data_IF_693818677758
#
_entry.id   IF_693818677758
#
_cell.length_a   1.000
_cell.length_b   1.000
_cell.length_c   1.000
_cell.angle_alpha   90.00
_cell.angle_beta   90.00
_cell.angle_gamma   90.00
#
_symmetry.space_group_name_H-M   'P 1'
#
loop_
_entity.id
_entity.type
_entity.pdbx_description
1 polymer ?
#
# COMPACT_ATOMS: atom_id res chain seq x y z
N UNK A 1 -8.80 -4.42 11.35
CA UNK A 1 -8.24 -4.94 10.04
C UNK A 1 -7.68 -3.59 9.43
N UNK A 2 -6.88 -3.85 9.01
CA UNK A 2 -5.43 -3.19 7.79
C UNK A 2 -5.90 -3.65 6.98
N UNK A 3 -6.06 -3.00 5.73
CA UNK A 3 -5.87 -3.10 4.04
C UNK A 3 -4.36 -3.35 3.81
N UNK A 4 -3.72 -4.02 2.95
CA UNK A 4 -2.59 -4.66 2.36
C UNK A 4 -2.01 -4.52 1.26
N UNK A 5 -1.27 -3.40 0.87
CA UNK A 5 -1.07 -3.58 -0.34
C UNK A 5 0.40 -4.94 -0.59
N UNK A 6 -0.05 -5.51 -1.65
CA UNK A 6 0.81 -7.33 -2.01
C UNK A 6 1.96 -6.51 -2.88
N UNK A 7 2.07 -7.99 -4.15
CA UNK A 7 2.92 -7.95 -4.82
C UNK A 7 2.57 -7.62 -6.31
N UNK A 8 1.03 -7.58 -6.39
CA UNK A 8 1.15 -6.96 -7.96
C UNK A 8 1.29 -5.36 -8.17
N UNK A 9 1.58 -4.52 -7.02
CA UNK A 9 2.29 -3.15 -6.89
C UNK A 9 3.67 -3.38 -7.41
N UNK A 10 4.17 -3.89 -7.44
CA UNK A 10 5.50 -3.67 -7.30
C UNK A 10 5.79 -3.59 -9.19
N UNK A 11 6.55 -2.82 -9.05
CA UNK A 11 6.84 -2.12 -10.74
C UNK A 11 6.02 -1.39 -10.90
N UNK A 12 4.86 -0.97 -10.48
CA UNK A 12 3.50 -0.35 -11.11
C UNK A 12 3.19 0.77 -10.16
N UNK A 13 2.96 1.27 -8.94
CA UNK A 13 3.28 2.82 -8.55
C UNK A 13 1.79 3.33 -8.69
N UNK A 14 0.86 2.87 -9.43
CA UNK A 14 -0.43 3.37 -10.23
C UNK A 14 -0.63 5.10 -9.39
N UNK A 15 -0.76 4.52 -7.91
CA UNK A 15 -1.26 5.86 -7.04
C UNK A 15 -2.99 6.12 -7.12
N UNK A 16 -3.54 5.80 -7.93
CA UNK A 16 -5.19 5.44 -7.97
C UNK A 16 -5.72 5.41 -6.26
N UNK A 17 -5.03 4.59 -5.88
CA UNK A 17 -5.82 4.50 -4.47
C UNK A 17 -5.80 5.27 -3.29
N UNK A 18 -4.71 6.18 -3.59
CA UNK A 18 -4.16 7.24 -2.71
C UNK A 18 -5.44 8.66 -2.54
N UNK A 19 -5.89 8.66 -4.01
CA UNK A 19 -7.11 9.63 -3.97
C UNK A 19 -8.32 8.92 -3.23
N UNK A 20 -8.63 8.13 -2.48
CA UNK A 20 -9.62 7.93 -2.40
C UNK A 20 -9.64 7.30 -1.00
N UNK A 21 -8.00 7.20 -0.33
CA UNK A 21 -8.38 6.66 1.07
C UNK A 21 -8.50 8.11 1.98
N UNK A 22 -9.67 7.71 2.66
CA UNK A 22 -10.19 9.08 3.58
C UNK A 22 -9.50 9.51 4.96
N UNK A 23 -8.11 8.79 5.27
CA UNK A 23 -7.27 9.04 6.26
C UNK A 23 -6.00 9.22 5.98
N UNK A 24 -6.27 9.24 4.25
CA UNK A 24 -4.57 9.40 4.08
C UNK A 24 -3.66 8.36 4.39
N UNK A 25 -3.77 7.53 4.64
CA UNK A 25 -2.47 6.47 5.16
C UNK A 25 -1.88 5.69 3.91
N UNK A 26 -1.64 6.21 2.54
CA UNK A 26 -1.22 5.64 1.36
C UNK A 26 -0.09 5.95 0.47
N UNK A 27 1.18 5.87 1.20
CA UNK A 27 2.47 6.09 0.93
C UNK A 27 3.96 5.62 0.30
N UNK A 28 5.01 6.40 -0.20
CA UNK A 28 5.98 5.23 -0.70
C UNK A 28 5.68 5.74 -2.28
N UNK A 29 6.68 5.05 -2.81
CA UNK A 29 7.61 4.50 -2.22
C UNK A 29 9.03 4.65 -1.39
N UNK A 30 8.72 6.15 -1.85
CA UNK A 30 10.85 6.45 -0.91
C UNK A 30 10.30 7.52 -0.06
N UNK A 31 9.24 8.34 0.21
CA UNK A 31 8.47 9.31 1.52
C UNK A 31 7.24 8.38 2.00
N UNK A 32 7.38 8.22 3.46
CA UNK A 32 6.45 8.08 4.33
C UNK A 32 4.96 8.83 4.90
N UNK A 33 4.86 10.08 3.96
CA UNK A 33 4.24 10.93 4.18
C UNK A 33 4.19 11.55 2.60
N UNK A 34 4.43 11.16 1.82
CA UNK A 34 4.37 11.99 0.54
C UNK A 34 3.10 11.28 -0.36
N UNK A 35 2.07 10.71 0.21
CA UNK A 35 1.31 10.22 -0.42
C UNK A 35 1.31 9.81 -1.98
N UNK A 36 2.50 9.44 -2.29
CA UNK A 36 2.89 8.72 -3.45
C UNK A 36 2.94 9.56 -4.53
N UNK A 37 3.43 11.18 -3.95
CA UNK A 37 3.84 11.95 -5.14
C UNK A 37 4.60 11.71 -5.69
N UNK A 38 5.48 10.88 -5.22
CA UNK A 38 7.48 10.69 -6.26
C UNK A 38 6.80 9.69 -7.34
N UNK A 39 5.94 8.98 -6.80
CA UNK A 39 5.56 7.64 -8.35
C UNK A 39 4.65 8.93 -9.34
N UNK A 40 4.69 9.86 -9.00
CA UNK A 40 3.90 10.86 -9.90
C UNK A 40 4.14 11.80 -11.09
N UNK A 41 5.85 11.64 -11.14
CA UNK A 41 6.84 12.71 -11.20
C UNK A 41 7.26 11.53 -12.46
N UNK A 42 7.45 12.71 -13.89
CA UNK A 42 7.70 12.08 -15.29
C UNK A 42 9.11 11.20 -15.34
N UNK A 43 9.59 11.26 -14.01
CA UNK A 43 11.28 10.62 -14.36
C UNK A 43 11.40 9.41 -13.00
N UNK A 44 9.97 9.18 -12.37
CA UNK A 44 10.49 8.11 -11.19
C UNK A 44 10.09 6.89 -12.03
N UNK A 45 11.33 5.72 -11.58
CA UNK A 45 11.06 4.79 -11.92
C UNK A 45 10.56 3.90 -10.66
N UNK A 46 9.80 2.83 -11.03
CA UNK A 46 9.22 2.23 -10.63
C UNK A 46 9.75 0.31 -10.09
N UNK A 47 10.36 0.33 -10.81
CA UNK A 47 10.90 -0.94 -11.16
C UNK A 47 11.55 -1.19 -9.53
N UNK A 48 10.72 -2.20 -9.17
CA UNK A 48 11.66 -3.00 -7.80
C UNK A 48 10.82 -2.21 -6.74
N UNK A 49 9.40 -1.06 -6.77
CA UNK A 49 8.66 -0.35 -6.02
C UNK A 49 7.55 -0.51 -5.77
N UNK A 50 7.06 -0.09 -4.65
CA UNK A 50 5.51 -0.33 -4.08
C UNK A 50 5.01 0.75 -3.55
N UNK A 51 3.84 1.06 -3.71
CA UNK A 51 3.19 1.89 -2.24
C UNK A 51 2.61 0.85 -1.27
N UNK A 52 2.41 1.35 0.06
CA UNK A 52 2.47 1.00 1.22
C UNK A 52 1.08 1.64 1.91
N UNK A 53 0.61 0.76 2.71
CA UNK A 53 -0.69 1.29 3.68
C UNK A 53 -0.41 1.44 5.06
N UNK A 54 -0.31 2.25 5.83
CA UNK A 54 -0.37 2.37 7.54
C UNK A 54 -1.04 1.33 8.26
N UNK A 55 -0.72 0.54 8.97
CA UNK A 55 -2.13 -0.71 9.00
C UNK A 55 -2.24 0.23 10.71
N UNK A 56 -1.75 1.10 11.44
CA UNK A 56 -2.28 1.64 12.46
C UNK A 56 -2.78 2.76 12.18
N UNK A 57 -2.95 3.62 10.67
CA UNK A 57 -3.85 4.26 10.56
C UNK A 57 -5.33 4.12 9.72
N UNK A 58 -5.18 2.85 8.97
CA UNK A 58 -5.95 2.42 8.23
C UNK A 58 -7.51 2.04 8.72
N UNK A 59 -8.66 2.59 8.62
CA UNK A 59 -9.82 2.46 9.20
C UNK A 59 -10.92 1.36 8.46
N UNK A 60 -10.06 0.34 7.96
CA UNK A 60 -11.26 -0.68 7.37
C UNK A 60 -12.02 -0.55 6.56
N UNK A 61 -11.58 0.92 5.69
CA UNK A 61 -13.14 1.20 4.83
C UNK A 61 -13.43 1.00 3.67
N UNK A 62 -12.34 -0.27 2.89
CA UNK A 62 -12.55 -0.61 1.65
C UNK A 62 -12.43 0.11 0.60
N UNK A 63 -12.11 1.65 0.61
CA UNK A 63 -12.57 2.46 -0.92
C UNK A 63 -11.21 2.20 -1.56
N UNK A 64 -9.92 1.80 -0.76
CA UNK A 64 -8.86 1.34 -2.15
C UNK A 64 -8.48 0.13 -2.78
N UNK A 65 -9.34 -0.79 -2.32
CA UNK A 65 -9.15 -1.79 -3.06
C UNK A 65 -10.02 -1.98 -4.51
N UNK A 66 -10.79 -1.29 -4.91
CA UNK A 66 -11.51 -1.26 -6.20
C UNK A 66 -10.99 -0.64 -7.01
N UNK A 67 -10.18 0.44 -6.53
CA UNK A 67 -9.91 1.58 -7.47
C UNK A 67 -8.24 0.86 -8.00
N UNK A 68 -7.61 -0.08 -7.22
CA UNK A 68 -6.34 -0.45 -7.87
C UNK A 68 -6.30 -1.35 -9.44
N UNK A 69 -5.68 -0.78 -9.94
CA UNK A 69 -6.17 -1.48 -11.64
C UNK A 69 -5.56 -2.71 -11.32
N UNK A 70 -4.32 -3.43 -10.66
CA UNK A 70 -3.80 -4.41 -10.80
C UNK A 70 -3.88 -5.42 -9.30
N UNK A 71 -5.03 -4.98 -9.11
CA UNK A 71 -5.60 -6.00 -7.88
C UNK A 71 -4.67 -6.37 -6.64
N UNK A 72 -3.59 -5.19 -6.24
CA UNK A 72 -2.85 -5.65 -5.38
C UNK A 72 -3.57 -5.64 -3.72
N UNK A 73 -4.02 -4.92 -3.45
CA UNK A 73 -4.95 -4.60 -1.74
C UNK A 73 -5.48 -4.98 -2.10
N UNK A 74 -5.66 -5.97 -0.20
CA UNK A 74 -6.62 -7.11 0.29
C UNK A 74 -6.93 -6.93 1.88
N UNK A 75 -8.09 -6.85 2.02
CA UNK A 75 -7.82 -6.89 3.54
C UNK A 75 -7.05 -7.74 4.30
N UNK A 76 -6.47 -7.08 5.40
CA UNK A 76 -5.26 -8.51 5.48
C UNK A 76 -5.23 -9.65 6.43
N UNK A 77 -6.49 -10.56 6.57
CA UNK A 77 -7.21 -11.48 6.54
C UNK A 77 -7.64 -12.64 4.78
N UNK A 78 -7.81 -11.64 4.37
CA UNK A 78 -7.41 -12.43 3.19
C UNK A 78 -6.62 -11.81 1.94
N UNK A 79 -5.37 -11.49 2.35
CA UNK A 79 -4.12 -11.88 1.84
C UNK A 79 -3.83 -13.01 1.34
N UNK A 80 -4.03 -13.18 0.29
CA UNK A 80 -3.32 -14.49 -0.34
C UNK A 80 -2.12 -14.99 0.25
N UNK A 81 -2.12 -16.53 0.28
CA UNK A 81 -1.20 -17.20 1.58
C UNK A 81 0.75 -16.90 0.96
N UNK A 82 0.70 -16.82 -0.35
CA UNK A 82 2.01 -16.61 -1.20
C UNK A 82 2.10 -15.04 -0.86
N UNK A 83 1.46 -14.19 -0.69
CA UNK A 83 1.59 -12.56 -0.06
C UNK A 83 1.52 -12.40 1.49
N UNK A 84 1.66 -13.57 2.13
CA UNK A 84 1.40 -12.84 3.58
C UNK A 84 2.76 -12.18 3.83
N UNK A 85 4.00 -12.43 3.38
CA UNK A 85 5.01 -11.34 4.21
C UNK A 85 4.64 -10.20 3.90
N UNK A 86 3.89 -10.14 2.41
CA UNK A 86 3.29 -8.19 2.36
C UNK A 86 2.84 -7.32 3.69
N UNK A 87 2.41 -8.38 4.44
CA UNK A 87 1.62 -7.74 5.54
C UNK A 87 2.38 -6.98 6.54
N UNK A 88 4.10 -8.02 6.53
CA UNK A 88 4.63 -7.42 7.81
C UNK A 88 5.87 -6.73 6.86
N UNK A 89 5.59 -6.42 5.45
CA UNK A 89 6.53 -5.34 4.71
C UNK A 89 5.92 -3.91 4.89
N UNK A 90 4.25 -4.06 5.00
CA UNK A 90 3.32 -2.65 5.03
C UNK A 90 3.89 -2.21 6.46
N UNK A 91 3.77 -3.07 7.62
CA UNK A 91 4.01 -2.59 9.17
C UNK A 91 5.43 -2.14 9.24
N UNK A 92 6.45 -3.07 8.58
CA UNK A 92 7.78 -2.57 8.96
C UNK A 92 8.24 -1.04 7.87
N UNK A 93 7.28 -0.99 7.21
CA UNK A 93 7.81 0.22 6.18
C UNK A 93 7.25 1.33 7.01
N UNK A 94 6.45 1.48 7.94
CA UNK A 94 6.06 2.68 8.84
C UNK A 94 6.66 3.09 10.46
N UNK A 95 7.80 1.80 10.47
CA UNK A 95 7.92 1.10 11.62
C UNK A 95 6.89 0.64 12.89
N UNK A 96 5.93 0.17 12.38
CA UNK A 96 5.02 -0.49 13.22
C UNK A 96 5.39 -1.65 14.00
N UNK A 97 5.19 -2.39 14.79
CA UNK A 97 4.73 -3.34 15.34
C UNK A 97 3.54 -4.51 14.69
N UNK A 98 4.23 -5.45 13.83
CA UNK A 98 3.04 -6.82 13.55
C UNK A 98 2.65 -7.51 14.59
N UNK A 99 1.86 -7.93 15.19
CA UNK A 99 1.94 -9.11 16.01
C UNK A 99 1.43 -9.96 15.81
N UNK A 100 0.87 -10.53 14.39
CA UNK A 100 0.39 -11.72 14.63
C UNK A 100 -0.93 -12.07 14.65
#
# INVERSE_FOLDING_TARGET
>A
MAYIIAEPCVGVCDTACVEVCPVDCIHGPEDKTGAGAEAKEPDFDPEGKQLYIDPEECIDCGACEPECPVEAIFEESEVPEEWNEYIKINYDWFGRDFSG
#
